data_IF_433445680805
#
_entry.id   IF_433445680805
#
_cell.length_a   1.000
_cell.length_b   1.000
_cell.length_c   1.000
_cell.angle_alpha   90.00
_cell.angle_beta   90.00
_cell.angle_gamma   90.00
#
_symmetry.space_group_name_H-M   'P 1'
#
loop_
_entity.id
_entity.type
_entity.pdbx_description
1 polymer ?
#
# COMPACT_ATOMS: atom_id res chain seq x y z
N UNK A 1 1.52 4.37 22.73
CA UNK A 1 1.65 3.43 21.71
C UNK A 1 0.33 2.75 21.51
N UNK A 2 -0.19 3.54 19.98
CA UNK A 2 -1.78 3.32 19.24
C UNK A 2 -1.60 2.43 18.84
N UNK A 3 -1.24 0.94 19.02
CA UNK A 3 -1.64 0.08 18.45
C UNK A 3 -1.33 -0.99 19.26
N UNK A 4 -1.38 -0.89 20.82
CA UNK A 4 -1.14 -1.81 21.86
C UNK A 4 -1.90 -2.55 22.40
N UNK A 5 -1.92 -4.12 21.64
CA UNK A 5 -3.12 -5.04 21.94
C UNK A 5 -3.22 -5.61 20.54
N UNK A 6 -3.13 -4.33 19.26
CA UNK A 6 -4.19 -4.94 18.39
C UNK A 6 -3.65 -6.20 17.58
N UNK A 7 -4.08 -6.71 16.58
CA UNK A 7 -3.49 -7.86 15.41
C UNK A 7 -3.79 -7.14 14.14
N UNK A 8 -2.14 -7.04 13.50
CA UNK A 8 -2.79 -6.51 12.01
C UNK A 8 -1.93 -7.32 11.14
N UNK A 9 -2.14 -7.25 9.95
CA UNK A 9 -1.73 -7.96 8.41
C UNK A 9 -1.45 -6.72 7.64
N UNK A 10 -0.58 -6.99 6.91
CA UNK A 10 0.18 -6.47 5.96
C UNK A 10 0.66 -7.02 4.68
N UNK A 11 0.07 -7.13 3.57
CA UNK A 11 0.12 -7.97 2.50
C UNK A 11 1.28 -6.66 1.62
N UNK A 12 2.49 -7.72 1.15
CA UNK A 12 3.43 -6.92 0.80
C UNK A 12 4.24 -6.43 1.68
N UNK A 13 4.30 -7.03 3.17
CA UNK A 13 5.37 -6.86 4.05
C UNK A 13 6.36 -6.73 4.19
N UNK A 14 6.84 -7.20 3.20
CA UNK A 14 8.85 -7.65 3.32
C UNK A 14 9.56 -6.98 2.52
N UNK A 15 8.69 -5.80 1.74
CA UNK A 15 9.73 -4.53 1.44
C UNK A 15 9.10 -3.39 1.01
N UNK A 16 9.88 -2.20 1.00
CA UNK A 16 9.21 -0.90 1.30
C UNK A 16 7.90 -0.31 1.89
N UNK A 17 7.11 0.29 1.32
CA UNK A 17 6.23 0.82 2.69
C UNK A 17 5.94 -0.47 3.40
N UNK A 18 5.37 -1.62 2.40
CA UNK A 18 4.81 -2.42 3.39
C UNK A 18 5.96 -2.76 5.01
N UNK A 19 7.11 -2.95 4.43
CA UNK A 19 7.96 -3.39 5.55
C UNK A 19 7.88 -2.47 6.69
N UNK A 20 8.17 -0.51 6.27
CA UNK A 20 8.29 0.34 7.20
C UNK A 20 6.79 0.44 8.09
N UNK A 21 5.79 -0.23 7.50
CA UNK A 21 4.59 -0.09 7.78
C UNK A 21 4.71 -0.87 9.52
N UNK A 22 5.21 -2.37 8.62
CA UNK A 22 5.30 -3.58 9.75
C UNK A 22 5.77 -3.01 10.83
N UNK A 23 7.35 -2.29 10.63
CA UNK A 23 8.11 -1.96 11.53
C UNK A 23 7.19 -1.07 12.31
N UNK A 24 6.59 0.38 11.92
CA UNK A 24 6.21 0.99 12.39
C UNK A 24 4.95 0.60 13.56
N UNK A 25 4.18 -0.43 13.04
CA UNK A 25 3.29 -0.97 13.96
C UNK A 25 3.80 -2.20 15.43
N UNK A 26 4.63 -2.36 15.01
CA UNK A 26 5.26 -3.29 15.87
C UNK A 26 5.95 -2.03 17.48
N UNK A 27 6.48 -0.95 16.58
CA UNK A 27 6.93 -0.05 17.97
C UNK A 27 5.65 0.37 18.46
N UNK A 28 4.47 0.49 18.13
CA UNK A 28 3.33 0.75 18.81
C UNK A 28 2.33 -0.35 18.99
N UNK A 29 3.08 -1.09 19.27
CA UNK A 29 2.65 -2.42 19.92
C UNK A 29 1.79 -3.64 19.64
N UNK A 30 1.80 -3.12 17.97
CA UNK A 30 0.71 -4.61 17.23
C UNK A 30 1.33 -5.86 17.59
N UNK A 31 0.48 -6.82 17.65
CA UNK A 31 0.92 -8.29 17.02
C UNK A 31 1.08 -7.94 15.47
N UNK A 32 1.74 -8.32 14.85
CA UNK A 32 2.17 -8.17 12.86
C UNK A 32 2.20 -9.57 12.18
N UNK A 33 1.32 -9.68 11.42
CA UNK A 33 1.48 -10.79 10.55
C UNK A 33 2.17 -9.87 9.33
N UNK A 34 3.15 -10.25 7.88
CA UNK A 34 3.06 -10.13 7.08
C UNK A 34 3.22 -11.29 5.98
N UNK A 35 2.77 -10.34 4.57
CA UNK A 35 2.89 -11.25 3.49
C UNK A 35 3.77 -11.11 2.43
N UNK A 36 4.30 -11.84 1.72
CA UNK A 36 5.31 -11.82 0.47
C UNK A 36 5.69 -13.18 -0.21
N UNK A 37 5.68 -12.99 -1.73
CA UNK A 37 6.03 -14.30 -2.35
C UNK A 37 7.26 -14.59 -2.13
N UNK A 38 8.51 -14.18 -2.36
CA UNK A 38 9.71 -14.13 -1.93
C UNK A 38 10.31 -14.48 -0.53
N UNK A 39 10.45 -15.58 -0.51
CA UNK A 39 10.66 -16.38 0.83
C UNK A 39 12.26 -15.84 1.77
N UNK A 40 12.92 -15.44 0.94
CA UNK A 40 14.41 -15.02 1.11
C UNK A 40 13.98 -13.77 1.98
N UNK A 41 13.55 -12.57 1.54
CA UNK A 41 13.26 -11.19 1.68
C UNK A 41 12.04 -11.57 3.03
N UNK A 42 11.09 -12.28 3.34
CA UNK A 42 10.03 -11.82 3.72
C UNK A 42 10.37 -13.04 5.37
N UNK A 43 11.69 -14.07 5.37
CA UNK A 43 12.06 -14.51 6.35
C UNK A 43 12.99 -13.42 6.72
N UNK A 44 14.06 -12.48 6.01
CA UNK A 44 14.67 -11.42 5.97
C UNK A 44 13.96 -10.33 7.26
N UNK A 45 12.79 -10.04 6.60
CA UNK A 45 11.65 -9.24 7.11
C UNK A 45 11.29 -9.39 9.00
N UNK A 46 10.54 -10.74 8.85
CA UNK A 46 10.33 -11.29 9.85
C UNK A 46 11.57 -11.67 10.87
N UNK A 47 12.50 -12.04 11.09
CA UNK A 47 13.58 -12.20 12.21
C UNK A 47 14.02 -10.76 12.58
N UNK A 48 13.97 -9.51 11.81
CA UNK A 48 14.28 -8.38 11.64
C UNK A 48 13.28 -8.02 12.56
N UNK A 49 12.03 -7.88 12.36
CA UNK A 49 11.05 -7.22 13.14
C UNK A 49 10.23 -8.23 14.28
N UNK A 50 10.67 -9.50 14.14
CA UNK A 50 10.08 -10.19 15.28
C UNK A 50 8.65 -10.96 14.98
N UNK A 51 8.25 -10.82 13.98
CA UNK A 51 6.58 -10.76 13.28
C UNK A 51 6.31 -12.24 12.89
N UNK A 52 5.35 -12.51 12.57
CA UNK A 52 4.85 -14.04 11.83
C UNK A 52 4.86 -13.57 10.24
N UNK A 53 5.77 -14.24 9.78
CA UNK A 53 6.16 -14.05 8.37
C UNK A 53 4.80 -15.87 7.37
N UNK A 54 3.73 -15.02 6.43
CA UNK A 54 3.23 -15.66 5.97
C UNK A 54 3.40 -15.84 4.75
N UNK A 55 3.93 -17.00 3.66
CA UNK A 55 4.24 -16.78 2.19
C UNK A 55 3.13 -17.24 1.76
N UNK A 56 2.53 -16.24 1.00
CA UNK A 56 1.26 -15.85 0.04
C UNK A 56 1.45 -15.34 -1.30
N UNK A 57 1.17 -15.72 -2.33
CA UNK A 57 0.81 -14.93 -3.47
C UNK A 57 -0.97 -14.50 -3.36
N UNK A 58 -1.01 -13.28 -3.45
CA UNK A 58 -2.50 -12.45 -3.19
C UNK A 58 -3.31 -13.18 -4.57
N UNK A 59 -2.90 -13.26 -5.61
CA UNK A 59 -3.55 -13.99 -7.00
C UNK A 59 -3.88 -15.50 -6.74
N UNK A 60 -3.06 -16.58 -5.77
CA UNK A 60 -3.49 -17.53 -5.54
C UNK A 60 -4.69 -17.67 -4.61
N UNK A 61 -5.63 -18.34 -5.08
CA UNK A 61 -6.88 -18.29 -4.15
C UNK A 61 -7.05 -19.49 -3.02
N UNK A 62 -6.11 -20.72 -2.80
CA UNK A 62 -5.69 -21.56 -1.82
C UNK A 62 -4.51 -21.00 -1.08
N UNK A 63 -3.74 -20.29 -1.24
CA UNK A 63 -2.84 -19.52 -0.93
C UNK A 63 -3.72 -18.27 0.38
N UNK A 64 -4.57 -17.62 -0.30
CA UNK A 64 -5.04 -17.21 0.27
C UNK A 64 -6.16 -17.59 1.23
N UNK A 65 -6.71 -18.39 1.06
CA UNK A 65 -7.55 -19.39 1.96
C UNK A 65 -6.45 -19.53 3.11
N UNK A 66 -5.49 -20.16 3.13
CA UNK A 66 -4.46 -20.69 3.98
C UNK A 66 -3.87 -19.75 4.76
N UNK A 67 -3.79 -18.33 4.01
CA UNK A 67 -3.19 -16.92 4.87
C UNK A 67 -4.46 -16.64 6.00
N UNK A 68 -5.92 -16.75 6.12
CA UNK A 68 -6.79 -16.23 6.92
C UNK A 68 -7.05 -17.37 7.55
N UNK A 69 -6.76 -18.84 7.31
CA UNK A 69 -6.93 -19.79 8.55
C UNK A 69 -6.00 -19.66 9.41
N UNK A 70 -4.68 -19.09 9.12
CA UNK A 70 -3.36 -19.40 10.06
C UNK A 70 -3.47 -18.06 11.07
N UNK A 71 -3.76 -16.78 10.25
CA UNK A 71 -4.19 -15.25 10.93
C UNK A 71 -5.38 -15.93 12.19
N UNK A 72 -6.78 -16.46 11.87
CA UNK A 72 -7.31 -17.03 12.56
C UNK A 72 -6.70 -18.00 14.10
N UNK A 73 -5.70 -18.73 13.76
CA UNK A 73 -4.84 -20.04 14.53
C UNK A 73 -4.14 -19.49 15.18
N UNK A 74 -3.39 -18.40 15.09
CA UNK A 74 -2.23 -17.59 15.58
C UNK A 74 -2.65 -15.91 16.48
N UNK A 75 -3.73 -15.16 15.66
CA UNK A 75 -4.40 -14.14 16.07
C UNK A 75 -5.60 -14.38 16.83
N UNK A 76 -6.50 -15.37 16.41
CA UNK A 76 -7.73 -15.44 16.87
C UNK A 76 -9.28 -14.21 15.89
N UNK A 77 -8.47 -12.99 15.93
CA UNK A 77 -8.94 -11.91 15.10
C UNK A 77 -8.40 -11.08 13.84
N UNK A 78 -8.66 -9.65 13.59
CA UNK A 78 -7.98 -9.20 13.09
C UNK A 78 -8.35 -7.73 12.70
N UNK A 79 -7.79 -6.65 13.42
CA UNK A 79 -8.16 -5.60 14.35
C UNK A 79 -7.62 -4.71 12.60
N UNK A 80 -6.67 -4.62 12.24
CA UNK A 80 -6.19 -4.24 10.96
C UNK A 80 -5.38 -4.81 9.77
N UNK A 81 -6.14 -4.20 8.41
CA UNK A 81 -5.92 -4.78 7.04
C UNK A 81 -5.24 -3.74 6.49
N UNK A 82 -4.03 -3.57 6.33
CA UNK A 82 -3.03 -2.90 5.27
C UNK A 82 -3.09 -3.87 4.08
N UNK A 83 -3.66 -3.27 3.46
CA UNK A 83 -3.78 -4.44 1.87
C UNK A 83 -3.31 -3.59 0.66
N UNK A 84 -1.93 -3.81 1.17
CA UNK A 84 -0.77 -2.95 0.66
C UNK A 84 0.24 -3.39 -0.79
N UNK A 85 -0.17 -4.71 -1.00
CA UNK A 85 0.48 -6.00 -1.88
C UNK A 85 0.15 -5.11 -3.42
N UNK A 86 1.13 -5.07 -4.21
CA UNK A 86 1.24 -4.54 -5.65
C UNK A 86 2.28 -4.50 -6.80
N UNK A 87 1.77 -4.70 -7.77
CA UNK A 87 2.97 -4.15 -9.04
C UNK A 87 2.68 -2.92 -9.42
N UNK A 88 3.99 -2.53 -10.61
CA UNK A 88 3.78 -1.30 -11.11
C UNK A 88 4.64 -1.83 -13.23
N UNK A 89 3.87 -1.95 -13.49
CA UNK A 89 4.31 -2.10 -15.30
C UNK A 89 4.22 -0.50 -15.83
N UNK A 90 5.06 0.07 -16.39
CA UNK A 90 5.62 0.88 -16.88
C UNK A 90 5.68 0.60 -18.82
N UNK A 91 5.51 0.87 -19.37
CA UNK A 91 5.48 0.73 -21.12
C UNK A 91 5.02 1.94 -21.67
N UNK A 92 5.36 2.42 -23.08
CA UNK A 92 4.39 3.03 -24.06
C UNK A 92 3.62 2.17 -24.39
N UNK A 93 1.97 2.79 -24.78
CA UNK A 93 0.99 2.47 -25.19
C UNK A 93 1.00 1.41 -26.74
N UNK A 94 1.94 1.69 -27.51
CA UNK A 94 2.07 1.04 -28.96
C UNK A 94 2.94 -0.72 -27.82
N UNK A 95 3.36 -0.23 -26.90
CA UNK A 95 4.36 -1.41 -26.85
C UNK A 95 3.61 -2.19 -25.17
N UNK A 96 2.62 -1.68 -24.41
CA UNK A 96 1.95 -2.57 -23.76
C UNK A 96 1.24 -3.60 -23.92
N UNK A 97 1.16 -4.69 -23.73
CA UNK A 97 1.28 -6.00 -23.77
C UNK A 97 -0.19 -6.56 -23.27
N UNK A 98 -0.86 -6.80 -23.64
CA UNK A 98 -2.69 -7.13 -22.85
C UNK A 98 -2.25 -7.70 -21.44
N UNK A 99 -1.34 -9.07 -21.52
CA UNK A 99 -1.06 -9.80 -20.34
C UNK A 99 -0.49 -8.77 -19.15
N UNK A 100 0.23 -7.52 -20.01
CA UNK A 100 1.09 -6.75 -18.70
C UNK A 100 -0.52 -6.10 -17.82
N UNK A 101 -1.24 -5.53 -18.89
CA UNK A 101 -2.38 -4.85 -18.18
C UNK A 101 -2.89 -5.01 -17.25
N UNK A 102 -3.42 -6.69 -17.80
CA UNK A 102 -4.35 -7.82 -16.89
C UNK A 102 -3.49 -7.99 -15.92
N UNK A 103 -1.97 -8.55 -15.78
CA UNK A 103 -1.63 -8.66 -14.34
C UNK A 103 -1.62 -7.52 -13.33
N UNK A 104 -1.32 -6.53 -13.56
CA UNK A 104 -1.34 -4.84 -13.23
C UNK A 104 -2.72 -4.54 -12.74
N UNK A 105 -3.82 -5.25 -13.08
CA UNK A 105 -5.32 -4.78 -12.83
C UNK A 105 -6.14 -5.73 -11.80
N UNK A 106 -5.05 -7.23 -11.84
CA UNK A 106 -5.27 -8.28 -11.49
C UNK A 106 -4.83 -8.49 -9.89
N UNK A 107 -3.55 -7.99 -9.73
CA UNK A 107 -2.61 -8.00 -8.54
C UNK A 107 -3.45 -6.46 -7.86
N UNK A 108 -3.49 -5.33 -8.44
CA UNK A 108 -3.70 -4.13 -8.09
C UNK A 108 -5.23 -4.14 -7.64
N UNK A 109 -6.06 -4.61 -8.28
CA UNK A 109 -7.31 -4.50 -8.06
C UNK A 109 -8.54 -5.79 -7.62
N UNK A 110 -8.38 -6.59 -8.34
CA UNK A 110 -9.19 -7.83 -8.17
C UNK A 110 -8.19 -8.56 -6.83
N UNK A 111 -7.26 -8.69 -6.56
CA UNK A 111 -6.74 -9.57 -5.50
C UNK A 111 -6.82 -8.80 -3.97
N UNK A 112 -6.71 -6.98 -4.25
CA UNK A 112 -7.12 -6.45 -3.10
C UNK A 112 -8.72 -6.41 -2.70
N UNK A 113 -9.46 -6.69 -3.67
CA UNK A 113 -10.83 -7.00 -2.99
C UNK A 113 -10.93 -8.10 -2.29
N UNK A 114 -10.96 -9.45 -3.31
CA UNK A 114 -10.48 -10.27 -2.66
C UNK A 114 -9.80 -10.88 -1.48
N UNK A 115 -8.52 -10.03 -1.08
CA UNK A 115 -8.03 -9.89 0.33
C UNK A 115 -8.74 -9.65 1.33
N UNK A 116 -9.08 -8.29 0.97
CA UNK A 116 -10.56 -7.86 2.12
C UNK A 116 -11.70 -8.86 2.30
N UNK A 117 -12.21 -8.90 0.85
CA UNK A 117 -13.63 -10.26 1.65
C UNK A 117 -12.90 -11.37 2.14
N UNK A 118 -11.56 -11.78 1.97
CA UNK A 118 -11.24 -12.67 2.85
C UNK A 118 -11.00 -12.50 4.50
N UNK A 119 -10.57 -11.40 4.35
CA UNK A 119 -10.40 -11.10 5.87
C UNK A 119 -11.75 -10.29 6.98
N UNK A 120 -13.02 -10.40 6.28
CA UNK A 120 -14.09 -10.06 6.91
C UNK A 120 -14.59 -11.03 7.63
N UNK A 121 -14.35 -12.11 7.94
CA UNK A 121 -14.83 -13.24 8.52
C UNK A 121 -14.14 -12.66 9.98
N UNK A 122 -12.65 -12.40 9.72
CA UNK A 122 -12.07 -11.74 11.23
C UNK A 122 -12.14 -10.70 11.76
N UNK A 123 -12.64 -9.90 11.08
CA UNK A 123 -12.65 -8.36 11.28
C UNK A 123 -14.34 -7.92 11.77
N UNK A 124 -14.19 -7.22 12.66
CA UNK A 124 -15.69 -6.69 13.42
C UNK A 124 -15.54 -5.01 14.27
N UNK A 125 -16.46 -4.60 14.39
CA UNK A 125 -16.64 -3.20 15.09
C UNK A 125 -15.07 -2.69 15.64
N UNK A 126 -14.77 -1.76 14.86
CA UNK A 126 -13.47 -0.69 15.63
C UNK A 126 -12.35 -1.20 14.84
N UNK A 127 -12.40 -2.44 14.00
CA UNK A 127 -11.63 -2.60 13.02
C UNK A 127 -11.42 -1.63 12.28
N UNK A 128 -10.07 -1.94 10.71
CA UNK A 128 -9.37 -0.81 9.82
C UNK A 128 -9.10 -1.31 8.62
N UNK A 129 -9.82 -1.31 7.72
CA UNK A 129 -8.85 -1.47 6.44
C UNK A 129 -8.35 -0.41 6.01
N UNK A 130 -6.51 -0.11 5.71
CA UNK A 130 -6.25 0.64 4.49
C UNK A 130 -5.62 0.20 3.43
N UNK A 131 -6.12 0.95 2.13
CA UNK A 131 -5.69 0.51 0.80
C UNK A 131 -4.49 1.20 0.32
N UNK A 132 -4.01 0.61 0.00
CA UNK A 132 -2.56 1.19 -0.44
C UNK A 132 -3.06 2.16 -2.56
N UNK A 133 -3.62 3.25 -1.97
CA UNK A 133 -3.70 4.31 -3.77
C UNK A 133 -2.44 4.50 -3.79
N UNK A 134 -2.64 5.63 -4.92
CA UNK A 134 -1.36 6.05 -5.43
C UNK A 134 -1.82 7.61 -6.05
N UNK A 135 -0.81 9.25 -6.04
CA UNK A 135 -1.54 9.36 -7.08
C UNK A 135 -1.40 9.10 -8.33
N UNK A 136 -0.65 8.60 -8.74
CA UNK A 136 -0.98 7.97 -10.12
C UNK A 136 -2.74 7.99 -10.79
N UNK A 137 -3.04 7.66 -9.92
CA UNK A 137 -4.67 7.64 -10.37
C UNK A 137 -5.41 9.06 -10.25
N UNK A 138 -4.60 10.18 -10.24
CA UNK A 138 -4.86 11.50 -10.77
C UNK A 138 -3.52 12.07 -11.48
N UNK A 139 -2.88 11.86 -11.33
CA UNK A 139 -1.97 12.34 -12.26
C UNK A 139 -1.87 11.90 -14.26
N UNK A 140 -1.69 12.52 -14.73
CA UNK A 140 -1.45 12.06 -16.36
C UNK A 140 0.03 11.59 -16.72
N UNK A 141 0.28 10.61 -15.92
CA UNK A 141 2.42 10.32 -16.01
C UNK A 141 1.92 9.01 -17.44
N UNK A 142 2.84 9.75 -18.27
CA UNK A 142 3.02 8.80 -19.26
C UNK A 142 3.58 7.35 -19.22
N UNK A 143 3.42 6.30 -20.11
CA UNK A 143 3.64 4.84 -20.01
C UNK A 143 3.04 3.95 -18.57
N UNK A 144 2.63 4.85 -18.20
CA UNK A 144 1.72 4.21 -16.88
C UNK A 144 0.12 4.17 -16.69
N UNK A 145 -0.35 3.98 -17.84
CA UNK A 145 -2.05 3.77 -17.94
C UNK A 145 -2.42 2.51 -17.69
N UNK A 146 -2.09 1.23 -17.32
CA UNK A 146 -2.19 0.22 -16.36
C UNK A 146 -2.19 0.30 -14.92
N UNK A 147 -1.25 1.36 -14.32
CA UNK A 147 -0.85 1.06 -12.97
C UNK A 147 -1.79 2.36 -12.56
N UNK A 148 -2.26 3.33 -13.22
CA UNK A 148 -2.94 4.39 -13.15
C UNK A 148 -4.37 4.03 -13.47
N UNK A 149 -4.88 3.43 -13.79
CA UNK A 149 -5.99 2.75 -14.27
C UNK A 149 -6.28 1.54 -12.24
N UNK A 150 -5.42 0.54 -12.08
CA UNK A 150 -5.51 0.44 -11.18
C UNK A 150 -5.86 0.54 -9.92
N UNK A 151 -4.62 1.98 -9.53
CA UNK A 151 -4.84 2.65 -8.52
C UNK A 151 -6.26 3.63 -8.09
N UNK A 152 -6.87 4.07 -9.66
CA UNK A 152 -8.19 4.48 -9.72
C UNK A 152 -9.35 3.53 -9.02
N UNK A 153 -8.74 2.46 -9.86
CA UNK A 153 -9.91 1.29 -9.29
C UNK A 153 -9.59 1.02 -7.83
N UNK A 154 -8.54 0.93 -6.86
CA UNK A 154 -8.77 0.80 -5.72
C UNK A 154 -9.82 2.20 -5.13
N UNK A 155 -9.02 3.21 -5.23
CA UNK A 155 -9.98 4.90 -4.85
C UNK A 155 -11.04 4.39 -5.42
N UNK A 156 -11.41 4.12 -6.08
CA UNK A 156 -13.43 4.18 -6.39
C UNK A 156 -13.36 2.92 -5.08
N UNK A 157 -13.18 1.82 -5.05
CA UNK A 157 -13.42 0.53 -4.21
C UNK A 157 -13.38 1.03 -2.74
N UNK A 158 -12.09 1.69 -2.91
CA UNK A 158 -12.41 2.40 -1.06
C UNK A 158 -13.50 2.80 -0.21
N UNK A 159 -13.87 4.10 -1.39
CA UNK A 159 -15.65 4.39 -1.12
C UNK A 159 -16.58 3.47 -0.99
N UNK A 160 -16.63 2.19 -1.99
CA UNK A 160 -17.49 1.41 -1.99
C UNK A 160 -17.40 0.86 -0.73
N UNK A 161 -16.29 0.46 -0.52
CA UNK A 161 -16.10 -0.40 0.86
C UNK A 161 -16.67 -0.03 1.99
N UNK A 162 -15.99 1.31 2.12
CA UNK A 162 -16.51 2.18 2.88
C UNK A 162 -17.90 1.73 3.45
N UNK A 163 -18.90 2.95 2.17
CA UNK A 163 -19.95 2.38 2.72
C UNK A 163 -20.59 1.36 2.95
N UNK A 164 -20.01 0.01 2.53
CA UNK A 164 -21.01 -1.26 2.56
C UNK A 164 -20.31 -1.85 3.68
N UNK A 165 -19.23 -1.55 4.35
CA UNK A 165 -18.97 -1.82 5.81
C UNK A 165 -19.20 -0.97 7.45
N UNK A 166 -19.77 -0.12 6.54
CA UNK A 166 -20.08 0.70 7.77
C UNK A 166 -20.84 0.14 8.78
N UNK A 167 -22.23 -0.11 8.09
CA UNK A 167 -22.97 -0.93 9.15
C UNK A 167 -22.14 -1.76 10.12
N UNK A 168 -21.10 -2.41 9.42
CA UNK A 168 -20.10 -3.34 10.81
C UNK A 168 -19.04 -2.93 11.61
N UNK A 169 -19.01 -1.45 11.32
CA UNK A 169 -18.73 -1.04 12.42
C UNK A 169 -16.82 -1.18 11.73
N UNK A 170 -16.67 -0.97 10.79
CA UNK A 170 -15.49 -1.79 9.85
C UNK A 170 -14.87 -0.46 9.39
N UNK A 171 -14.16 0.62 9.71
CA UNK A 171 -13.39 1.60 8.82
C UNK A 171 -12.65 1.41 7.82
N UNK A 172 -12.76 1.84 6.81
CA UNK A 172 -11.96 1.70 5.31
C UNK A 172 -11.67 3.06 4.86
N UNK A 173 -10.28 3.12 4.31
CA UNK A 173 -10.05 4.25 4.51
C UNK A 173 -8.76 4.21 3.04
N UNK A 174 -8.00 4.85 2.25
CA UNK A 174 -6.60 4.81 1.27
C UNK A 174 -5.54 5.64 1.57
N UNK A 175 -4.54 5.23 1.88
CA UNK A 175 -3.44 6.18 1.51
C UNK A 175 -3.24 6.32 0.39
N UNK A 176 -2.59 7.41 -0.08
CA UNK A 176 -2.14 8.03 -1.66
C UNK A 176 -0.52 8.39 -1.70
N UNK A 177 0.10 7.33 -1.92
CA UNK A 177 1.55 8.48 -1.42
C UNK A 177 1.71 8.52 -2.68
N UNK A 178 2.65 9.51 -3.54
CA UNK A 178 3.76 10.13 -3.73
C UNK A 178 4.81 9.39 -4.77
N UNK A 179 5.45 10.03 -5.09
CA UNK A 179 6.87 9.51 -5.08
C UNK A 179 7.53 8.89 -4.08
N UNK A 180 7.60 7.76 -3.87
CA UNK A 180 8.24 7.32 -2.70
C UNK A 180 9.70 6.16 -2.88
N UNK A 181 10.73 6.61 -2.78
CA UNK A 181 11.81 5.82 -2.70
C UNK A 181 11.52 3.93 -1.94
N UNK A 182 11.79 3.47 -3.20
CA UNK A 182 11.25 1.97 -2.67
C UNK A 182 12.15 0.81 -3.27
N UNK A 183 11.64 -0.36 -3.15
CA UNK A 183 12.04 -1.58 -4.41
C UNK A 183 11.51 -1.32 -5.73
N UNK A 184 10.13 -0.87 -5.94
CA UNK A 184 9.08 -0.63 -7.26
C UNK A 184 10.42 -0.07 -8.35
N UNK A 185 11.46 0.81 -8.17
CA UNK A 185 12.19 1.84 -8.70
C UNK A 185 12.98 1.03 -9.67
N UNK A 186 13.45 -0.11 -9.01
CA UNK A 186 14.73 -0.66 -9.21
C UNK A 186 14.16 -1.58 -10.41
N UNK A 187 13.01 -1.81 -10.57
CA UNK A 187 12.57 -2.55 -11.50
C UNK A 187 12.53 -1.63 -13.03
N UNK A 188 12.69 -0.92 -12.79
CA UNK A 188 12.75 0.48 -13.94
C UNK A 188 14.35 0.63 -14.13
N UNK A 189 14.53 -0.33 -15.36
CA UNK A 189 16.14 -0.27 -15.49
C UNK A 189 16.31 1.17 -16.39
N UNK A 190 17.34 1.90 -15.42
CA UNK A 190 17.84 3.11 -15.65
C UNK A 190 19.43 2.85 -15.61
N UNK A 191 20.32 3.19 -16.21
CA UNK A 191 21.65 3.56 -16.34
C UNK A 191 22.21 4.06 -15.50
N UNK A 192 23.16 3.46 -14.03
CA UNK A 192 23.68 4.27 -13.15
C UNK A 192 23.67 6.10 -12.51
N UNK A 193 24.10 6.61 -14.43
CA UNK A 193 24.41 7.98 -14.92
C UNK A 193 23.01 8.44 -15.03
N UNK A 194 22.03 7.89 -15.27
CA UNK A 194 20.47 8.44 -15.39
C UNK A 194 19.66 8.40 -14.24
N UNK A 195 19.97 7.77 -13.09
CA UNK A 195 19.28 7.58 -12.12
C UNK A 195 19.75 8.90 -11.27
N UNK A 196 20.94 9.34 -10.95
CA UNK A 196 20.51 10.97 -10.48
C UNK A 196 20.02 11.46 -11.03
N UNK A 197 20.17 11.79 -12.43
CA UNK A 197 19.45 13.07 -13.21
C UNK A 197 18.09 12.55 -12.77
N UNK A 198 17.56 11.59 -12.91
CA UNK A 198 15.86 11.11 -12.70
C UNK A 198 16.13 12.25 -10.89
N UNK A 199 16.39 11.57 -10.03
CA UNK A 199 16.03 12.11 -8.84
C UNK A 199 15.88 13.17 -8.98
N UNK A 200 17.07 13.97 -9.66
CA UNK A 200 17.23 15.55 -9.27
C UNK A 200 15.66 15.91 -9.75
N UNK A 201 14.93 15.38 -11.23
CA UNK A 201 14.17 15.79 -11.85
C UNK A 201 12.98 15.41 -11.08
N UNK A 202 13.16 14.08 -10.09
CA UNK A 202 11.45 13.79 -9.27
C UNK A 202 11.47 15.11 -8.35
N UNK A 203 12.90 14.84 -7.70
CA UNK A 203 12.69 16.24 -6.69
C UNK A 203 12.46 17.49 -6.89
N UNK A 204 12.89 18.39 -7.86
CA UNK A 204 12.24 19.22 -8.67
C UNK A 204 10.73 19.64 -8.55
N UNK A 205 10.12 18.20 -8.92
CA UNK A 205 8.48 18.21 -9.21
C UNK A 205 8.14 18.68 -8.00
N UNK A 206 8.86 18.10 -6.68
CA UNK A 206 7.62 17.88 -5.57
C UNK A 206 7.65 19.16 -4.91
N UNK A 207 6.91 20.06 -3.98
CA UNK A 207 6.72 21.16 -3.55
C UNK A 207 8.08 20.90 -2.19
N UNK A 208 7.97 19.75 -0.92
CA UNK A 208 8.48 19.75 -0.35
C UNK A 208 10.28 19.35 -0.78
N UNK A 209 10.63 19.44 -2.26
CA UNK A 209 11.91 19.52 -2.76
C UNK A 209 12.29 17.99 -2.15
N UNK A 210 11.81 16.94 -1.82
CA UNK A 210 12.35 15.64 -1.99
C UNK A 210 11.69 14.62 -2.04
N UNK A 211 12.24 13.22 -2.63
CA UNK A 211 11.49 12.02 -2.72
C UNK A 211 10.91 11.51 -1.53
N UNK A 212 9.15 11.35 -1.11
CA UNK A 212 9.05 10.71 -0.18
C UNK A 212 9.51 9.11 0.11
N UNK A 213 9.76 9.06 1.97
CA UNK A 213 10.56 7.13 1.97
C UNK A 213 9.02 6.81 2.47
N UNK A 214 9.40 5.29 2.59
CA UNK A 214 8.50 4.14 3.04
C UNK A 214 8.21 5.07 4.49
N UNK A 215 8.76 5.56 5.30
CA UNK A 215 8.24 6.02 6.45
C UNK A 215 7.42 7.16 6.83
N UNK A 216 7.38 8.36 5.55
CA UNK A 216 6.27 8.70 5.60
C UNK A 216 4.90 8.37 5.27
N UNK A 217 5.00 7.43 4.66
CA UNK A 217 3.50 7.10 3.93
C UNK A 217 3.48 5.97 5.49
N UNK A 218 4.42 5.30 6.42
CA UNK A 218 3.82 3.92 7.40
C UNK A 218 3.22 4.66 8.53
N UNK A 219 3.23 5.85 8.96
CA UNK A 219 3.48 7.08 9.66
C UNK A 219 1.64 7.62 9.33
N UNK A 220 1.29 7.74 7.98
CA UNK A 220 -0.01 8.03 7.56
C UNK A 220 -1.02 6.70 7.72
N UNK A 221 -0.54 4.97 7.76
CA UNK A 221 -0.92 4.20 7.69
C UNK A 221 -1.65 3.98 8.93
N UNK A 222 -0.47 4.34 9.83
CA UNK A 222 -0.62 4.15 11.41
C UNK A 222 -1.41 5.24 12.00
N UNK A 223 -2.12 6.25 11.31
CA UNK A 223 -3.25 6.85 11.78
C UNK A 223 -4.20 6.45 11.00
N UNK A 224 -4.32 6.83 10.10
CA UNK A 224 -5.71 5.69 9.66
C UNK A 224 -5.66 4.77 10.43
N UNK A 225 -4.87 3.65 10.59
CA UNK A 225 -5.06 2.37 11.18
C UNK A 225 -5.58 2.08 12.84
N UNK A 226 -5.27 3.52 13.55
CA UNK A 226 -5.56 3.62 14.89
C UNK A 226 -6.76 4.20 15.48
N UNK A 227 -7.29 4.75 16.59
CA UNK A 227 -8.63 4.90 17.03
C UNK A 227 -8.70 6.19 16.88
N UNK A 228 -7.47 7.15 16.53
CA UNK A 228 -7.39 8.62 16.26
C UNK A 228 -8.34 8.98 14.96
N UNK A 229 -8.56 7.60 14.33
CA UNK A 229 -9.04 7.76 12.81
C UNK A 229 -10.52 7.47 12.66
N UNK A 230 -10.98 7.18 13.84
CA UNK A 230 -12.22 6.95 14.48
C UNK A 230 -13.57 7.46 13.67
N UNK A 231 -13.51 8.55 13.47
CA UNK A 231 -14.63 9.35 12.62
C UNK A 231 -14.28 9.77 11.24
N UNK A 232 -12.90 8.58 10.27
CA UNK A 232 -12.43 8.87 9.13
C UNK A 232 -13.38 7.62 8.52
N UNK A 233 -14.07 7.45 7.18
CA UNK A 233 -14.71 6.99 6.41
C UNK A 233 -14.21 7.12 5.23
N UNK A 234 -14.06 6.08 4.28
CA UNK A 234 -13.97 6.45 2.54
C UNK A 234 -13.13 7.58 2.17
N UNK A 235 -12.16 7.92 3.64
CA UNK A 235 -11.03 9.33 2.78
C UNK A 235 -9.87 8.38 1.89
N UNK A 236 -9.35 9.33 1.42
CA UNK A 236 -8.18 9.46 0.58
C UNK A 236 -7.12 10.47 1.52
N UNK A 237 -5.94 9.53 2.16
CA UNK A 237 -5.35 10.62 2.57
C UNK A 237 -3.89 10.47 1.79
N UNK A 238 -3.92 11.72 0.92
CA UNK A 238 -2.84 12.37 0.17
C UNK A 238 -1.33 12.56 0.88
N UNK A 239 -0.13 12.09 0.51
CA UNK A 239 0.98 11.78 1.21
C UNK A 239 2.16 11.84 0.46
N UNK A 240 2.17 12.88 -0.31
CA UNK A 240 2.76 13.32 -1.69
C UNK A 240 3.81 14.40 -2.05
N UNK A 241 4.58 14.78 -0.89
CA UNK A 241 5.25 16.15 -0.24
C UNK A 241 4.61 17.47 -1.17
N UNK A 242 2.87 17.46 -1.61
CA UNK A 242 2.15 18.68 -2.15
C UNK A 242 1.90 18.66 -3.41
N UNK A 243 2.55 17.30 -4.51
CA UNK A 243 2.30 16.73 -5.93
C UNK A 243 0.89 17.47 -6.60
N UNK A 244 -0.15 16.47 -5.68
CA UNK A 244 -1.36 16.56 -6.40
C UNK A 244 -1.78 18.47 -5.67
N UNK A 245 -1.70 18.85 -3.98
CA UNK A 245 -2.38 20.07 -3.55
C UNK A 245 -1.55 21.38 -4.38
N UNK A 246 -0.58 21.33 -4.39
CA UNK A 246 0.39 22.33 -4.18
C UNK A 246 1.25 22.26 -5.50
N UNK A 247 1.34 22.09 -6.74
CA UNK A 247 2.15 21.67 -8.07
C UNK A 247 2.80 22.89 -8.29
N UNK A 248 2.24 23.96 -8.01
CA UNK A 248 2.84 25.17 -8.87
C UNK A 248 3.81 25.72 -7.38
N UNK A 249 4.06 25.40 -6.63
CA UNK A 249 5.10 25.24 -5.54
C UNK A 249 6.38 24.70 -5.93
N UNK A 250 6.43 23.51 -6.50
CA UNK A 250 7.21 23.24 -6.88
C UNK A 250 8.87 23.67 -7.42
N UNK A 251 9.76 23.26 -6.78
CA UNK A 251 10.96 23.91 -7.02
C UNK A 251 11.36 24.10 -8.77
N UNK A 252 10.79 23.45 -9.36
CA UNK A 252 10.73 23.17 -11.18
C UNK A 252 9.45 24.80 -11.72
N UNK A 253 9.43 24.78 -10.84
CA UNK A 253 8.06 26.12 -11.25
C UNK A 253 8.02 27.49 -10.65
N UNK A 254 9.21 27.31 -9.67
CA UNK A 254 9.72 28.58 -9.04
C UNK A 254 10.37 29.47 -10.34
N UNK A 255 9.91 30.86 -9.89
CA UNK A 255 10.64 31.78 -11.17
C UNK A 255 11.81 32.33 -10.26
#
# INVERSE_FOLDING_TARGET
>A
MLLKGKTALITGGNSGIGLATARRFVTEGARVAITGRDAATLAAAANELGVTAIRSDVLDAQARSSLFDRIKDEFGHLDILFANAGIAKFSPIEETLEKDFDDVLRTNVTAVFLTVQAALPLMGPGTSIVLNGSMAATTGSSESSAYAASKAGVRAMCRSLAGELSPRGIRVNAVVPGVIETPIWERIAVPPEAAAARERRLQAMIPLNRVGRAEDIAGAVLFLASDEAAYIQGAELVVDGGVLGSAAAAPAHRR
#
